data_IF_841833013377
#
_entry.id   IF_841833013377
#
_cell.length_a   1.000
_cell.length_b   1.000
_cell.length_c   1.000
_cell.angle_alpha   90.00
_cell.angle_beta   90.00
_cell.angle_gamma   90.00
#
_symmetry.space_group_name_H-M   'P 1'
#
loop_
_entity.id
_entity.type
_entity.pdbx_description
1 polymer ?
#
# COMPACT_ATOMS: atom_id res chain seq x y z
N UNK A 1 9.23 1.23 -10.34
CA UNK A 1 8.88 -0.28 -10.51
C UNK A 1 7.57 -0.08 -11.14
N UNK A 2 6.87 -0.48 -12.78
CA UNK A 2 5.97 -0.76 -12.96
C UNK A 2 5.92 -2.16 -12.86
N UNK A 3 5.11 -3.05 -12.31
CA UNK A 3 4.77 -4.58 -12.26
C UNK A 3 4.05 -5.15 -11.28
N UNK A 4 3.92 -6.36 -11.69
CA UNK A 4 2.77 -7.08 -10.94
C UNK A 4 2.89 -6.86 -9.36
N UNK A 5 4.02 -6.83 -8.55
CA UNK A 5 3.77 -6.14 -7.25
C UNK A 5 3.29 -5.13 -6.59
N UNK A 6 3.40 -3.82 -7.50
CA UNK A 6 2.65 -2.62 -7.39
C UNK A 6 1.13 -3.05 -7.52
N UNK A 7 0.38 -3.62 -8.65
CA UNK A 7 -0.87 -3.64 -8.84
C UNK A 7 -1.48 -5.06 -7.56
N UNK A 8 -0.51 -5.87 -7.19
CA UNK A 8 -1.27 -6.46 -5.76
C UNK A 8 -1.11 -5.52 -4.45
N UNK A 9 -0.10 -4.32 -4.36
CA UNK A 9 0.13 -3.93 -3.57
C UNK A 9 -1.14 -3.09 -3.85
N UNK A 10 -1.61 -2.36 -4.63
CA UNK A 10 -3.02 -1.54 -5.00
C UNK A 10 -4.09 -2.21 -4.70
N UNK A 11 -4.21 -3.47 -4.91
CA UNK A 11 -5.60 -4.52 -4.59
C UNK A 11 -5.70 -4.39 -3.35
N UNK A 12 -4.20 -4.91 -2.49
CA UNK A 12 -4.42 -4.77 -1.02
C UNK A 12 -4.44 -3.81 -0.55
N UNK A 13 -4.57 -2.80 -0.46
CA UNK A 13 -4.62 -1.20 -0.06
C UNK A 13 -6.24 -0.75 -0.30
N UNK A 14 -6.55 -1.53 -1.83
CA UNK A 14 -7.72 -1.24 -1.62
C UNK A 14 -8.98 -1.99 -1.31
N UNK A 15 -8.85 -3.51 -0.87
CA UNK A 15 -9.27 -4.11 -0.06
C UNK A 15 -9.71 -3.58 1.00
N UNK A 16 -8.50 -2.78 1.76
CA UNK A 16 -8.74 -2.38 3.11
C UNK A 16 -8.84 -0.59 3.19
N UNK A 17 -9.41 -0.49 2.11
CA UNK A 17 -10.32 1.17 1.99
C UNK A 17 -9.28 2.30 2.19
N UNK A 18 -7.65 2.02 2.23
CA UNK A 18 -6.77 2.91 1.77
C UNK A 18 -6.30 3.44 0.16
N UNK A 19 -6.79 2.99 -0.89
CA UNK A 19 -6.49 3.28 -1.76
C UNK A 19 -7.66 3.26 -2.93
N UNK A 20 -8.06 4.04 -3.56
CA UNK A 20 -9.63 4.44 -4.19
C UNK A 20 -9.14 4.62 -6.14
N UNK A 21 -7.55 4.74 -6.70
CA UNK A 21 -7.43 4.69 -7.79
C UNK A 21 -7.53 3.31 -8.37
N UNK A 22 -7.23 3.52 -9.86
CA UNK A 22 -6.70 2.28 -10.31
C UNK A 22 -5.93 1.21 -10.02
N UNK A 23 -6.11 0.04 -10.31
CA UNK A 23 -4.84 -0.97 -10.19
C UNK A 23 -3.79 -1.24 -11.61
N UNK A 24 -3.55 -0.14 -11.82
CA UNK A 24 -2.51 -0.11 -12.93
C UNK A 24 -1.02 -0.38 -13.06
N UNK A 25 -0.43 -1.06 -12.06
CA UNK A 25 0.71 -1.78 -11.71
C UNK A 25 1.78 -0.10 -11.48
N UNK A 26 1.07 1.22 -11.66
CA UNK A 26 2.01 2.24 -11.61
C UNK A 26 2.31 2.68 -10.26
N UNK A 27 3.42 2.90 -9.58
CA UNK A 27 3.66 3.75 -8.00
C UNK A 27 3.13 4.82 -8.41
N UNK A 28 2.39 5.10 -8.44
CA UNK A 28 2.16 6.85 -8.52
C UNK A 28 1.59 7.44 -6.72
N UNK A 29 1.48 9.42 -7.43
CA UNK A 29 1.07 9.86 -6.09
C UNK A 29 -0.16 9.00 -5.76
N UNK A 30 -0.89 7.84 -5.52
CA UNK A 30 -2.29 7.87 -5.22
C UNK A 30 -1.87 6.89 -4.63
N UNK A 31 -1.03 5.94 -4.84
CA UNK A 31 -0.11 4.75 -4.03
C UNK A 31 0.66 4.86 -2.70
N UNK A 32 1.79 6.09 -2.96
CA UNK A 32 2.67 6.60 -2.08
C UNK A 32 1.27 7.05 -1.09
N UNK A 33 -0.33 8.07 -1.36
CA UNK A 33 -0.89 8.36 -0.25
C UNK A 33 -1.24 7.24 0.72
N UNK A 34 -1.93 6.36 -0.45
CA UNK A 34 -2.45 5.02 0.48
C UNK A 34 -1.63 4.63 1.35
N UNK A 35 -0.04 4.30 0.70
CA UNK A 35 0.86 3.25 1.98
C UNK A 35 1.25 4.44 3.33
N UNK A 36 0.91 5.83 2.72
CA UNK A 36 1.66 6.94 4.23
C UNK A 36 0.15 6.88 4.84
N UNK A 37 -1.61 6.87 4.20
CA UNK A 37 -2.24 6.63 5.46
C UNK A 37 -2.49 5.01 6.04
N UNK A 38 -2.16 4.04 5.49
CA UNK A 38 -1.85 2.77 6.03
C UNK A 38 -0.38 2.87 7.26
N UNK A 39 0.39 3.44 6.96
CA UNK A 39 1.64 3.29 7.85
C UNK A 39 1.16 4.36 8.98
N UNK A 40 0.83 5.38 8.98
CA UNK A 40 -0.07 6.53 10.16
C UNK A 40 -0.90 5.44 10.99
N UNK A 41 -2.06 4.93 10.06
CA UNK A 41 -3.25 4.35 11.17
C UNK A 41 -2.45 3.11 11.72
N UNK A 42 -1.48 2.52 11.01
CA UNK A 42 -0.49 1.30 11.93
C UNK A 42 0.46 1.96 12.94
N UNK A 43 0.95 3.02 13.29
CA UNK A 43 2.01 4.07 13.81
C UNK A 43 2.99 3.29 14.02
N UNK A 44 3.38 3.26 12.46
CA UNK A 44 5.13 2.65 11.73
C UNK A 44 5.59 3.98 11.28
N UNK A 45 7.07 4.00 10.64
CA UNK A 45 7.51 4.98 10.14
C UNK A 45 6.67 4.93 8.77
N UNK A 46 6.15 6.40 8.78
CA UNK A 46 5.49 7.06 7.59
C UNK A 46 6.50 7.94 6.49
N UNK A 47 6.80 7.14 5.58
CA UNK A 47 7.99 7.32 4.27
C UNK A 47 7.74 7.13 3.23
N UNK A 48 5.90 6.18 3.25
CA UNK A 48 5.67 6.42 1.46
C UNK A 48 5.95 5.28 1.13
N UNK A 49 7.52 4.04 1.56
CA UNK A 49 8.08 3.30 1.39
C UNK A 49 7.94 2.01 1.85
N UNK A 50 7.37 1.15 0.60
CA UNK A 50 6.70 -0.36 1.09
C UNK A 50 7.96 -1.25 1.25
N UNK A 51 8.34 -1.56 2.64
CA UNK A 51 9.04 -1.80 3.16
C UNK A 51 9.05 -2.92 4.22
N UNK A 52 9.68 -4.02 4.77
CA UNK A 52 8.94 -5.39 5.82
C UNK A 52 7.89 -4.82 6.34
N UNK A 53 8.27 -3.46 7.33
CA UNK A 53 7.20 -3.55 7.94
C UNK A 53 5.84 -3.23 7.27
N UNK A 54 5.61 -2.40 6.05
CA UNK A 54 4.44 -2.02 5.17
C UNK A 54 4.25 -3.55 4.75
N UNK A 55 5.03 -3.79 4.46
CA UNK A 55 4.50 -5.90 4.07
C UNK A 55 3.91 -6.74 4.86
N UNK A 56 4.41 -6.48 6.34
CA UNK A 56 3.83 -7.27 7.60
C UNK A 56 2.47 -6.87 7.99
N UNK A 57 2.09 -5.59 7.98
CA UNK A 57 0.84 -5.08 7.91
C UNK A 57 0.04 -5.38 7.07
N UNK A 58 0.12 -5.27 5.58
CA UNK A 58 -0.85 -5.92 4.61
C UNK A 58 -0.76 -7.64 4.85
N UNK A 59 -0.28 -8.44 5.17
CA UNK A 59 -0.27 -9.80 5.70
C UNK A 59 -0.57 -9.51 6.99
N UNK A 60 -0.94 -8.75 8.04
CA UNK A 60 -1.67 -9.10 9.37
C UNK A 60 -2.86 -9.04 8.95
N UNK A 61 -3.83 -7.68 7.90
CA UNK A 61 -4.51 -7.08 8.22
C UNK A 61 -5.52 -7.71 6.95
N UNK A 62 -5.08 -8.55 5.97
CA UNK A 62 -5.12 -9.08 5.14
C UNK A 62 -5.53 -11.12 5.44
N UNK A 63 -6.73 -11.48 5.99
CA UNK A 63 -6.84 -13.40 6.09
C UNK A 63 -6.41 -13.93 5.49
#
# INVERSE_FOLDING_TARGET
MCGMDVAELQMKLQSLGYYPGPIDGIFGPLTENAVRQLQRDNNIKVDGIVGPQTYGILEQLLP
#
